data_IF_436588609932
#
_entry.id   IF_436588609932
#
_cell.length_a   1.000
_cell.length_b   1.000
_cell.length_c   1.000
_cell.angle_alpha   90.00
_cell.angle_beta   90.00
_cell.angle_gamma   90.00
#
_symmetry.space_group_name_H-M   'P 1'
#
loop_
_entity.id
_entity.type
_entity.pdbx_description
1 polymer ?
#
# COMPACT_ATOMS: atom_id res chain seq x y z
N UNK A 1 -3.79 -19.05 -27.39
CA UNK A 1 -2.66 -17.69 -27.89
C UNK A 1 -1.63 -18.78 -29.03
N UNK A 2 -1.28 -17.88 -29.57
CA UNK A 2 -0.52 -18.09 -31.43
C UNK A 2 0.33 -17.81 -30.37
N UNK A 3 1.76 -17.72 -31.60
CA UNK A 3 2.78 -17.26 -31.55
C UNK A 3 3.31 -15.82 -32.21
N UNK A 4 2.15 -15.61 -32.65
CA UNK A 4 2.28 -13.92 -32.81
C UNK A 4 1.23 -12.86 -31.20
N UNK A 5 0.78 -13.82 -30.14
CA UNK A 5 0.45 -13.37 -29.26
C UNK A 5 1.37 -12.74 -28.44
N UNK A 6 1.53 -11.27 -27.45
CA UNK A 6 2.10 -10.66 -26.61
C UNK A 6 1.57 -10.25 -25.33
N UNK A 7 2.28 -10.67 -24.57
CA UNK A 7 1.03 -10.13 -23.07
C UNK A 7 2.13 -9.45 -22.59
N UNK A 8 1.26 -8.61 -21.81
CA UNK A 8 1.81 -7.35 -21.22
C UNK A 8 1.53 -7.16 -20.14
N UNK A 9 2.85 -7.44 -19.23
CA UNK A 9 2.87 -7.56 -17.81
C UNK A 9 2.42 -6.29 -17.28
N UNK A 10 1.64 -5.56 -16.37
CA UNK A 10 1.93 -4.28 -15.72
C UNK A 10 1.57 -4.12 -14.31
N UNK A 11 2.39 -3.09 -13.61
CA UNK A 11 2.56 -3.34 -12.44
C UNK A 11 2.86 -4.24 -11.12
N UNK A 12 3.36 -5.24 -12.00
CA UNK A 12 4.31 -6.20 -11.09
C UNK A 12 5.45 -7.08 -12.03
N UNK A 13 6.27 -6.99 -11.58
CA UNK A 13 7.75 -7.84 -12.07
C UNK A 13 7.29 -9.82 -11.91
N UNK A 14 7.13 -9.67 -10.70
CA UNK A 14 7.05 -11.14 -9.30
C UNK A 14 6.04 -11.98 -10.35
N UNK A 15 6.17 -13.08 -10.86
CA UNK A 15 5.58 -14.56 -11.19
C UNK A 15 4.39 -14.50 -10.58
N UNK A 16 4.21 -14.60 -9.04
CA UNK A 16 3.50 -15.04 -7.98
C UNK A 16 2.24 -14.11 -8.07
N UNK A 17 2.60 -13.07 -8.56
CA UNK A 17 1.66 -11.99 -8.00
C UNK A 17 0.85 -11.50 -9.47
N UNK A 18 1.09 -12.07 -10.50
CA UNK A 18 0.17 -11.85 -11.76
C UNK A 18 -1.35 -12.63 -11.54
N UNK A 19 -2.06 -11.56 -12.03
CA UNK A 19 -3.03 -11.88 -11.69
C UNK A 19 -3.95 -13.12 -12.51
N UNK A 20 -3.50 -13.73 -13.81
CA UNK A 20 -3.63 -14.91 -14.38
C UNK A 20 -2.40 -15.61 -14.43
N UNK A 21 -1.64 -16.22 -13.74
CA UNK A 21 -0.38 -17.38 -13.63
C UNK A 21 -0.76 -17.96 -14.78
N UNK A 22 -1.50 -18.90 -15.07
CA UNK A 22 -1.92 -19.54 -16.12
C UNK A 22 -1.48 -19.02 -17.78
N UNK A 23 -2.03 -17.92 -17.80
CA UNK A 23 -1.97 -17.36 -19.12
C UNK A 23 -0.07 -16.93 -19.01
N UNK A 24 0.43 -16.32 -18.13
CA UNK A 24 1.98 -16.03 -17.96
C UNK A 24 2.85 -17.29 -18.46
N UNK A 25 2.47 -18.65 -18.11
CA UNK A 25 2.66 -19.78 -17.87
C UNK A 25 3.03 -19.99 -19.68
N UNK A 26 2.09 -19.82 -20.32
CA UNK A 26 1.27 -20.26 -21.75
C UNK A 26 1.88 -19.49 -23.00
N UNK A 27 2.52 -18.23 -22.34
CA UNK A 27 3.44 -16.69 -23.24
C UNK A 27 5.02 -16.39 -23.37
N UNK A 28 4.68 -16.94 -24.49
CA UNK A 28 6.23 -16.86 -25.50
C UNK A 28 6.43 -15.43 -25.07
N UNK A 29 5.78 -14.56 -26.04
CA UNK A 29 6.07 -13.15 -26.34
C UNK A 29 5.82 -12.19 -24.53
N UNK A 30 6.99 -11.78 -24.20
CA UNK A 30 6.00 -11.09 -22.77
C UNK A 30 6.74 -9.62 -22.89
N UNK A 31 5.96 -8.51 -22.12
CA UNK A 31 6.59 -7.48 -21.89
C UNK A 31 5.75 -6.54 -20.52
N UNK A 32 7.05 -6.20 -19.89
CA UNK A 32 6.81 -6.00 -18.21
C UNK A 32 6.85 -4.68 -18.39
N UNK A 33 6.34 -3.67 -17.86
CA UNK A 33 6.05 -2.59 -17.16
C UNK A 33 6.10 -2.43 -15.79
N UNK A 34 6.36 -2.03 -14.58
CA UNK A 34 6.73 -2.02 -13.81
C UNK A 34 7.32 -0.74 -12.89
N UNK A 35 6.92 -0.16 -11.74
CA UNK A 35 7.69 1.22 -11.16
C UNK A 35 7.99 0.08 -9.66
N UNK A 36 8.03 -1.04 -9.13
CA UNK A 36 8.53 -1.20 -7.85
C UNK A 36 9.75 -1.64 -8.02
N UNK A 37 10.17 -1.79 -7.24
CA UNK A 37 12.07 -2.22 -6.60
C UNK A 37 11.89 -3.46 -7.34
N UNK A 38 13.73 -3.48 -8.13
CA UNK A 38 13.23 -5.19 -8.20
C UNK A 38 13.21 -6.60 -6.87
N UNK A 39 12.56 -7.31 -7.38
CA UNK A 39 13.09 -8.49 -5.97
C UNK A 39 13.66 -9.57 -6.88
N UNK A 40 13.72 -9.98 -5.87
CA UNK A 40 14.56 -12.08 -5.88
C UNK A 40 13.85 -12.30 -7.19
N UNK A 41 12.45 -12.60 -7.34
CA UNK A 41 12.10 -13.62 -8.55
C UNK A 41 11.42 -12.47 -8.88
N UNK A 42 11.95 -12.76 -10.60
CA UNK A 42 11.14 -11.99 -11.48
C UNK A 42 11.06 -12.55 -12.99
N UNK A 43 9.72 -12.15 -13.68
CA UNK A 43 9.10 -12.81 -15.05
C UNK A 43 10.32 -13.01 -15.94
N UNK A 44 10.95 -14.06 -16.49
CA UNK A 44 11.89 -14.63 -17.10
C UNK A 44 12.04 -14.17 -18.72
N UNK A 45 13.23 -13.59 -19.20
CA UNK A 45 12.82 -13.56 -20.47
C UNK A 45 12.01 -13.04 -21.53
N UNK A 46 11.54 -11.63 -20.70
CA UNK A 46 10.64 -10.46 -21.33
C UNK A 46 11.29 -10.23 -22.56
N UNK A 47 10.65 -9.96 -23.81
CA UNK A 47 11.14 -9.30 -24.98
C UNK A 47 11.19 -7.91 -24.59
N UNK A 48 10.46 -7.09 -23.51
CA UNK A 48 10.57 -5.59 -23.31
C UNK A 48 10.25 -5.85 -22.13
N UNK A 49 11.96 -5.06 -20.70
CA UNK A 49 11.48 -4.68 -19.82
C UNK A 49 11.48 -3.10 -19.27
N UNK A 50 10.39 -2.31 -18.97
CA UNK A 50 9.96 -1.02 -18.66
C UNK A 50 10.15 -0.79 -17.41
N UNK A 51 11.32 -1.25 -16.18
CA UNK A 51 11.23 -0.86 -15.10
C UNK A 51 12.17 0.44 -14.40
N UNK A 52 10.99 1.22 -13.60
CA UNK A 52 11.47 2.80 -13.34
C UNK A 52 10.79 2.76 -11.94
N UNK A 53 11.98 2.32 -10.94
CA UNK A 53 11.30 2.32 -9.60
C UNK A 53 11.17 3.82 -8.89
N UNK A 54 11.51 5.09 -9.70
CA UNK A 54 11.35 6.45 -9.13
C UNK A 54 10.17 7.11 -9.90
N UNK A 55 8.92 5.99 -10.72
CA UNK A 55 7.95 6.70 -11.56
C UNK A 55 6.78 6.27 -10.06
N UNK A 56 5.54 7.06 -9.99
CA UNK A 56 4.57 6.84 -9.44
C UNK A 56 3.84 5.79 -8.94
N UNK A 57 3.84 5.26 -9.82
CA UNK A 57 2.60 4.03 -11.00
C UNK A 57 2.97 3.68 -12.39
N UNK A 58 2.89 1.98 -12.37
CA UNK A 58 2.65 1.56 -13.15
C UNK A 58 1.35 2.43 -14.53
N UNK A 59 0.52 2.83 -14.46
CA UNK A 59 -0.06 4.20 -14.94
C UNK A 59 0.63 5.52 -15.12
N UNK A 60 1.31 5.68 -14.51
CA UNK A 60 2.41 7.16 -14.90
C UNK A 60 3.17 6.32 -16.60
N UNK A 61 3.81 5.47 -16.20
CA UNK A 61 4.66 4.50 -16.90
C UNK A 61 3.70 4.10 -18.69
N UNK A 62 2.72 3.95 -18.52
CA UNK A 62 1.95 3.25 -19.60
C UNK A 62 1.48 4.80 -19.90
N UNK A 63 1.01 5.62 -19.46
CA UNK A 63 0.44 7.45 -19.64
C UNK A 63 1.73 7.94 -20.73
N UNK A 64 3.15 7.74 -20.38
CA UNK A 64 3.95 8.25 -21.15
C UNK A 64 4.48 7.45 -22.32
N UNK A 65 4.11 6.17 -22.69
CA UNK A 65 4.41 5.22 -23.62
C UNK A 65 3.10 6.07 -24.58
N UNK A 66 1.56 5.58 -24.20
CA UNK A 66 0.59 6.16 -24.86
C UNK A 66 1.06 7.92 -25.35
N UNK A 67 1.42 8.43 -24.63
CA UNK A 67 1.92 9.96 -25.29
C UNK A 67 2.85 10.41 -26.22
N UNK A 68 4.02 9.23 -26.15
CA UNK A 68 4.77 9.04 -27.12
C UNK A 68 4.17 8.52 -28.54
N UNK A 69 3.87 7.43 -28.79
CA UNK A 69 3.04 6.72 -29.39
C UNK A 69 1.97 6.86 -30.38
N UNK A 70 0.76 7.52 -29.38
CA UNK A 70 -0.26 8.20 -29.81
C UNK A 70 -0.24 9.58 -29.77
N UNK A 71 -1.53 9.75 -29.98
CA UNK A 71 -2.15 11.32 -29.21
C UNK A 71 -3.19 11.76 -28.79
N UNK A 72 -3.68 12.75 -28.32
CA UNK A 72 -5.05 12.90 -27.23
C UNK A 72 -6.07 12.25 -28.29
N UNK A 73 -6.34 11.82 -28.70
CA UNK A 73 -7.64 11.28 -29.79
C UNK A 73 -7.98 9.70 -29.05
N UNK A 74 -6.85 8.84 -29.12
CA UNK A 74 -6.88 7.66 -28.89
C UNK A 74 -7.22 7.65 -27.67
N UNK A 75 -7.39 8.07 -26.60
CA UNK A 75 -7.76 7.83 -25.22
C UNK A 75 -9.07 8.34 -25.41
N UNK A 76 -10.51 7.83 -24.67
CA UNK A 76 -11.66 7.78 -24.16
C UNK A 76 -11.46 8.26 -22.50
N UNK A 77 -12.70 9.47 -22.52
CA UNK A 77 -12.60 9.79 -21.00
C UNK A 77 -12.83 8.64 -19.98
N UNK A 78 -12.91 7.87 -19.90
CA UNK A 78 -13.11 6.42 -19.05
C UNK A 78 -11.50 5.51 -19.19
N UNK A 79 -11.30 5.46 -19.93
CA UNK A 79 -9.76 4.90 -20.13
C UNK A 79 -8.83 6.09 -19.77
N UNK A 80 -8.68 7.43 -19.77
CA UNK A 80 -7.91 8.69 -19.07
C UNK A 80 -8.69 8.51 -17.11
N UNK A 81 -9.87 8.52 -16.91
CA UNK A 81 -9.72 8.17 -15.60
C UNK A 81 -9.57 7.17 -15.00
N UNK A 82 -9.30 6.04 -15.45
CA UNK A 82 -8.68 5.04 -15.39
C UNK A 82 -7.16 4.94 -14.68
N UNK A 83 -6.39 5.28 -15.49
CA UNK A 83 -4.95 5.62 -15.23
C UNK A 83 -4.90 7.01 -14.65
N UNK A 84 -5.84 7.95 -14.74
CA UNK A 84 -5.55 9.45 -13.72
C UNK A 84 -5.98 8.56 -12.17
N UNK A 85 -6.73 7.47 -12.28
CA UNK A 85 -7.16 6.93 -10.68
C UNK A 85 -5.90 6.13 -10.06
N UNK A 86 -5.55 5.25 -11.56
CA UNK A 86 -4.05 4.78 -10.51
C UNK A 86 -2.72 5.73 -10.30
N UNK A 87 -2.80 7.04 -10.87
CA UNK A 87 -1.88 7.88 -10.24
C UNK A 87 -2.25 8.12 -9.40
N UNK A 88 -3.20 8.64 -8.79
CA UNK A 88 -3.78 9.80 -7.75
C UNK A 88 -3.97 8.70 -6.41
N UNK A 89 -4.18 7.21 -6.66
CA UNK A 89 -3.91 6.01 -5.59
C UNK A 89 -2.71 5.70 -4.95
N UNK A 90 -1.82 5.64 -5.79
CA UNK A 90 -0.47 5.40 -5.89
C UNK A 90 0.59 6.66 -5.24
N UNK A 91 0.15 7.50 -5.62
CA UNK A 91 0.76 8.78 -5.04
C UNK A 91 0.22 9.35 -3.57
N UNK A 92 -1.20 8.89 -3.32
CA UNK A 92 -1.59 8.89 -2.25
C UNK A 92 -2.54 10.44 -2.61
N UNK A 93 -3.05 11.05 -3.66
CA UNK A 93 -3.64 12.26 -4.32
C UNK A 93 -1.82 13.22 -4.10
N UNK A 94 -0.97 12.43 -4.82
CA UNK A 94 0.00 13.44 -4.80
C UNK A 94 1.02 13.95 -3.96
N UNK A 95 0.59 13.20 -2.53
CA UNK A 95 1.45 13.71 -1.83
C UNK A 95 2.76 12.57 -1.90
N UNK A 96 2.87 11.49 -2.36
CA UNK A 96 3.90 10.72 -1.87
C UNK A 96 4.67 10.51 -3.29
N UNK A 97 5.82 9.98 -3.57
CA UNK A 97 6.49 9.69 -4.95
C UNK A 97 6.12 9.76 -6.42
N UNK A 98 5.62 10.96 -6.01
CA UNK A 98 5.36 12.20 -7.00
C UNK A 98 6.58 13.14 -7.22
N UNK A 99 6.72 13.65 -8.74
CA UNK A 99 7.80 13.85 -9.80
C UNK A 99 7.28 14.64 -10.77
N UNK A 100 8.02 15.57 -11.64
CA UNK A 100 7.84 16.18 -12.23
C UNK A 100 6.65 15.90 -13.71
N UNK A 101 7.52 14.08 -14.15
CA UNK A 101 7.18 13.19 -14.74
C UNK A 101 5.17 13.18 -14.43
N UNK A 102 5.16 12.39 -13.29
CA UNK A 102 3.80 12.28 -12.26
C UNK A 102 3.01 13.49 -13.18
N UNK A 103 3.41 14.87 -12.54
CA UNK A 103 2.17 15.84 -12.91
C UNK A 103 2.18 16.00 -14.63
N UNK A 104 3.48 15.55 -15.35
CA UNK A 104 3.08 15.73 -16.93
C UNK A 104 2.55 14.46 -17.57
N UNK A 105 2.02 13.56 -16.95
CA UNK A 105 1.73 12.31 -17.37
C UNK A 105 -0.07 12.83 -16.86
N UNK A 106 -0.68 13.27 -15.60
CA UNK A 106 -1.84 13.76 -15.08
C UNK A 106 -1.95 14.51 -16.02
N UNK A 107 -1.40 15.59 -16.24
CA UNK A 107 -1.89 16.82 -17.55
C UNK A 107 -2.54 16.99 -18.83
N UNK A 108 -1.50 15.28 -19.56
CA UNK A 108 -1.97 14.70 -20.57
C UNK A 108 -3.44 13.57 -20.15
N UNK A 109 -3.57 13.29 -19.33
CA UNK A 109 -4.75 12.05 -18.95
C UNK A 109 -5.93 13.22 -18.55
N UNK A 110 -6.09 14.39 -18.32
CA UNK A 110 -6.59 15.31 -18.37
C UNK A 110 -7.21 16.16 -19.46
N UNK A 111 -6.39 16.48 -20.02
CA UNK A 111 -6.46 16.77 -21.93
C UNK A 111 -7.28 15.81 -22.28
N UNK A 112 -6.98 14.69 -22.20
CA UNK A 112 -7.95 13.29 -22.59
C UNK A 112 -9.06 13.42 -22.34
N UNK A 113 -9.67 13.97 -20.90
CA UNK A 113 -10.97 14.07 -20.50
C UNK A 113 -10.96 13.28 -19.10
N UNK A 114 -9.65 13.04 -18.49
CA UNK A 114 -10.13 12.27 -16.93
C UNK A 114 -10.72 13.13 -16.15
N UNK A 115 -12.19 12.35 -15.78
CA UNK A 115 -13.21 13.07 -14.58
C UNK A 115 -12.55 12.73 -13.32
N UNK A 116 -11.52 13.90 -12.87
CA UNK A 116 -11.36 13.85 -11.18
C UNK A 116 -12.75 14.16 -10.67
N UNK A 117 -14.19 14.31 -10.73
CA UNK A 117 -15.04 14.16 -10.22
C UNK A 117 -15.41 12.55 -9.64
N UNK A 118 -15.40 11.82 -10.81
CA UNK A 118 -15.69 10.12 -11.07
C UNK A 118 -14.75 9.29 -10.13
N UNK A 119 -13.18 9.88 -10.27
CA UNK A 119 -12.09 9.58 -9.85
C UNK A 119 -12.27 9.47 -8.32
N UNK A 120 -12.62 10.90 -7.62
CA UNK A 120 -12.69 11.16 -6.26
C UNK A 120 -14.36 10.58 -5.37
N UNK A 121 -15.20 10.16 -6.37
CA UNK A 121 -16.13 9.35 -6.27
C UNK A 121 -15.63 7.77 -6.02
N UNK A 122 -15.10 7.60 -7.04
CA UNK A 122 -14.66 5.92 -6.85
C UNK A 122 -13.82 5.81 -5.83
N UNK A 123 -13.17 6.46 -5.11
CA UNK A 123 -12.27 6.51 -3.59
C UNK A 123 -13.43 7.27 -2.43
N UNK A 124 -14.40 7.34 -2.28
CA UNK A 124 -14.77 8.06 -1.45
C UNK A 124 -14.96 7.19 0.06
N UNK A 125 -14.81 7.51 0.95
CA UNK A 125 -15.09 6.45 2.27
C UNK A 125 -16.55 6.28 2.72
N UNK A 126 -17.22 5.06 3.42
CA UNK A 126 -18.54 5.36 3.97
C UNK A 126 -18.67 5.89 5.01
N UNK A 127 -19.96 6.33 5.36
CA UNK A 127 -19.81 7.01 6.15
C UNK A 127 -19.91 5.95 7.69
N UNK A 128 -20.12 4.58 7.58
CA UNK A 128 -19.75 3.89 8.41
C UNK A 128 -18.38 3.57 8.78
N UNK A 129 -17.65 3.73 8.24
CA UNK A 129 -16.14 3.54 8.20
C UNK A 129 -15.60 4.57 8.74
N UNK A 130 -16.07 5.67 8.28
CA UNK A 130 -15.67 7.13 9.14
C UNK A 130 -15.99 7.34 10.46
N UNK A 131 -17.18 6.73 10.58
CA UNK A 131 -17.61 6.70 12.34
C UNK A 131 -16.75 5.92 12.92
N UNK A 132 -16.84 4.54 12.25
CA UNK A 132 -15.92 3.55 12.67
C UNK A 132 -14.17 4.10 12.97
N UNK A 133 -13.88 5.02 12.43
CA UNK A 133 -12.36 5.49 12.24
C UNK A 133 -12.66 6.42 13.42
N UNK A 134 -13.43 7.20 13.55
CA UNK A 134 -13.25 8.25 14.80
C UNK A 134 -13.73 7.70 16.27
N UNK A 135 -14.55 6.61 16.26
CA UNK A 135 -14.20 6.10 17.38
C UNK A 135 -13.05 5.13 17.81
N UNK A 136 -12.65 4.69 16.32
CA UNK A 136 -11.05 4.23 17.59
C UNK A 136 -9.93 4.86 17.48
N UNK A 137 -9.75 6.25 17.06
CA UNK A 137 -9.08 7.62 17.20
C UNK A 137 -9.43 8.28 18.56
N UNK A 138 -10.86 8.23 18.50
CA UNK A 138 -11.11 8.49 19.94
C UNK A 138 -10.49 7.93 21.32
N UNK A 139 -10.94 6.99 20.92
CA UNK A 139 -9.78 5.42 22.36
C UNK A 139 -8.70 5.28 21.97
N UNK A 140 -8.09 6.04 21.12
CA UNK A 140 -6.34 5.74 20.96
C UNK A 140 -5.90 6.35 22.22
N UNK A 141 -4.86 5.43 22.58
CA UNK A 141 -3.43 5.58 23.68
C UNK A 141 -2.14 6.38 23.00
N UNK A 142 -2.35 7.82 23.40
CA UNK A 142 -0.47 7.96 23.01
C UNK A 142 0.20 7.78 24.17
N UNK A 143 1.50 7.34 24.04
CA UNK A 143 2.42 6.72 24.72
C UNK A 143 3.68 7.26 24.45
N UNK A 144 4.61 7.69 25.39
CA UNK A 144 5.90 8.56 25.35
C UNK A 144 5.58 9.64 24.53
N UNK A 145 4.34 9.95 23.76
CA UNK A 145 4.40 11.13 22.56
C UNK A 145 4.87 10.58 20.84
N UNK A 146 5.27 9.07 21.21
CA UNK A 146 5.56 8.56 19.56
C UNK A 146 5.12 7.46 19.52
N UNK A 147 4.44 6.84 20.56
CA UNK A 147 4.21 5.48 20.38
C UNK A 147 2.44 5.34 20.53
N UNK A 148 1.62 5.23 18.88
CA UNK A 148 -0.21 5.17 18.85
C UNK A 148 0.18 3.92 19.40
N UNK A 149 -1.57 3.65 20.15
CA UNK A 149 -2.26 2.52 20.11
C UNK A 149 -3.32 2.48 20.55
N UNK A 150 -4.22 2.04 19.48
CA UNK A 150 -5.59 1.97 19.60
C UNK A 150 -6.13 0.25 19.01
N UNK A 151 -7.38 0.13 18.99
CA UNK A 151 -8.25 -1.10 19.07
C UNK A 151 -9.34 -0.96 18.21
N UNK A 152 -9.54 -1.44 17.09
CA UNK A 152 -11.15 -1.54 16.09
C UNK A 152 -11.91 -2.40 17.35
N UNK A 153 -13.36 -1.92 17.51
CA UNK A 153 -14.48 -2.48 18.24
C UNK A 153 -14.23 -4.09 17.73
N UNK A 154 -14.75 -4.58 18.97
CA UNK A 154 -15.48 -6.38 18.31
C UNK A 154 -16.31 -6.23 17.44
N UNK A 155 -16.82 -7.20 16.24
CA UNK A 155 -17.88 -7.32 15.47
C UNK A 155 -17.99 -5.95 14.28
N UNK A 156 -16.03 -5.64 14.14
CA UNK A 156 -16.40 -4.57 12.85
C UNK A 156 -16.17 -5.44 11.74
N UNK A 157 -16.77 -5.12 10.94
CA UNK A 157 -16.57 -5.61 9.29
C UNK A 157 -15.43 -5.55 8.56
N UNK A 158 -14.54 -6.22 7.80
CA UNK A 158 -13.42 -5.79 7.55
C UNK A 158 -12.13 -5.40 8.75
N UNK A 159 -12.48 -5.75 9.43
CA UNK A 159 -11.34 -4.80 11.13
C UNK A 159 -9.88 -5.33 10.48
N UNK A 160 -9.27 -5.95 9.83
CA UNK A 160 -7.97 -5.98 9.49
C UNK A 160 -8.04 -4.85 8.20
N UNK A 161 -8.68 -4.49 7.70
CA UNK A 161 -8.43 -3.27 6.46
C UNK A 161 -8.53 -2.77 7.36
N UNK A 162 -9.59 -1.97 8.12
CA UNK A 162 -9.60 -0.56 9.04
C UNK A 162 -8.62 -0.23 9.85
N UNK A 163 -7.90 -1.89 10.36
CA UNK A 163 -7.02 -1.65 11.21
C UNK A 163 -5.43 -1.27 10.41
N UNK A 164 -5.47 -2.04 9.21
CA UNK A 164 -4.04 -1.11 8.05
C UNK A 164 -4.67 0.40 7.75
N UNK A 165 -5.09 0.70 7.72
CA UNK A 165 -5.54 1.85 7.41
C UNK A 165 -5.37 3.22 8.20
N UNK A 166 -6.07 2.53 9.59
CA UNK A 166 -5.81 3.40 10.80
C UNK A 166 -4.47 3.39 11.32
N UNK A 167 -3.66 2.33 10.87
CA UNK A 167 -2.40 2.45 11.75
C UNK A 167 -1.19 2.75 10.05
N UNK A 168 -1.97 2.64 8.99
CA UNK A 168 -0.80 3.65 8.42
C UNK A 168 -1.30 5.57 8.42
N UNK A 169 -2.50 5.67 8.48
CA UNK A 169 -2.81 7.20 8.78
C UNK A 169 -2.29 7.65 10.27
N UNK A 170 -2.50 7.23 11.47
CA UNK A 170 -1.39 7.33 12.55
C UNK A 170 -0.10 7.55 13.09
N UNK A 171 0.74 6.94 11.56
CA UNK A 171 2.30 7.24 11.50
C UNK A 171 2.10 8.67 10.34
N UNK A 172 1.39 9.09 9.91
CA UNK A 172 1.30 10.18 9.50
C UNK A 172 0.77 11.77 10.54
N UNK A 173 1.08 11.61 11.04
CA UNK A 173 0.39 12.52 12.45
C UNK A 173 1.87 12.87 12.48
N UNK A 174 1.83 14.05 12.90
CA UNK A 174 3.30 14.36 13.96
C UNK A 174 3.64 13.80 15.18
N UNK A 175 4.49 14.01 15.10
CA UNK A 175 5.12 13.05 16.02
C UNK A 175 5.14 11.61 16.75
N UNK A 176 4.49 11.20 15.66
CA UNK A 176 3.57 9.70 16.00
C UNK A 176 4.70 8.77 15.32
N UNK A 177 5.35 8.18 15.92
CA UNK A 177 6.98 7.83 15.18
C UNK A 177 6.30 6.04 15.14
N UNK A 178 5.34 5.11 15.28
CA UNK A 178 4.99 3.93 15.43
C UNK A 178 3.31 4.02 15.79
N UNK A 179 2.41 2.81 15.05
CA UNK A 179 1.54 2.64 15.52
C UNK A 179 0.94 1.09 15.48
N UNK A 180 0.15 1.06 16.38
CA UNK A 180 -0.24 -0.71 16.65
C UNK A 180 -1.35 -0.29 16.87
N UNK A 181 -1.99 -1.52 16.07
CA UNK A 181 -3.75 -1.38 15.73
C UNK A 181 -4.46 -2.86 16.43
N UNK A 182 -4.97 -2.96 17.18
CA UNK A 182 -5.57 -4.51 17.92
C UNK A 182 -7.11 -4.69 16.72
N UNK A 183 -7.26 -5.70 16.92
CA UNK A 183 -8.64 -6.34 15.54
C UNK A 183 -8.82 -7.18 15.87
N UNK A 184 -9.97 -8.09 15.63
CA UNK A 184 -10.52 -8.76 16.11
C UNK A 184 -11.17 -9.57 14.60
N UNK A 185 -10.63 -11.02 14.47
CA UNK A 185 -11.18 -12.19 13.57
C UNK A 185 -11.65 -13.46 14.01
N UNK A 186 -12.24 -14.41 13.20
CA UNK A 186 -12.30 -15.78 13.63
C UNK A 186 -11.30 -16.41 14.36
N UNK A 187 -10.33 -16.37 13.75
CA UNK A 187 -8.90 -16.81 14.54
C UNK A 187 -8.63 -15.82 15.79
N UNK A 188 -8.96 -15.02 16.52
CA UNK A 188 -8.74 -14.31 17.55
C UNK A 188 -8.10 -12.87 17.67
N UNK A 189 -7.55 -12.63 18.28
CA UNK A 189 -7.05 -11.50 18.61
C UNK A 189 -5.50 -10.88 17.70
N UNK A 190 -6.04 -9.97 16.88
CA UNK A 190 -4.32 -9.86 15.72
C UNK A 190 -4.12 -8.75 16.30
N UNK A 191 -2.82 -7.90 15.49
CA UNK A 191 -2.42 -6.39 15.34
C UNK A 191 -1.71 -6.28 14.51
N UNK A 192 -1.94 -4.85 13.80
CA UNK A 192 -0.88 -4.46 12.78
C UNK A 192 -0.15 -3.25 13.88
N UNK A 193 0.99 -3.10 12.68
CA UNK A 193 1.90 -2.37 13.27
C UNK A 193 2.17 -1.26 11.73
N UNK A 194 2.73 -0.51 12.38
CA UNK A 194 3.62 0.66 11.38
C UNK A 194 4.37 1.50 11.47
N UNK A 195 5.41 1.99 11.14
CA UNK A 195 6.56 3.01 11.73
C UNK A 195 6.50 3.91 10.49
N UNK A 196 7.08 5.33 11.15
CA UNK A 196 7.40 5.85 9.90
C UNK A 196 9.04 5.73 9.42
N UNK A 197 9.69 4.97 10.25
CA UNK A 197 10.83 4.14 8.99
C UNK A 197 12.07 4.01 10.46
N UNK A 198 11.47 5.06 11.45
CA UNK A 198 12.90 5.25 12.32
C UNK A 198 12.67 3.83 13.23
N UNK A 199 11.57 3.28 13.38
CA UNK A 199 11.34 1.83 14.78
C UNK A 199 11.17 1.11 13.37
N UNK A 200 11.98 -0.40 14.03
CA UNK A 200 11.95 -1.78 13.58
C UNK A 200 10.54 -2.07 13.41
N UNK A 201 9.42 -2.24 13.31
CA UNK A 201 8.35 -2.59 13.56
C UNK A 201 8.70 -4.73 13.13
N UNK A 202 9.31 -4.74 12.72
CA UNK A 202 8.96 -6.10 12.29
C UNK A 202 9.81 -6.94 13.28
N UNK A 203 10.89 -6.35 14.25
CA UNK A 203 11.29 -7.06 15.51
C UNK A 203 10.41 -6.53 16.25
N UNK A 204 9.64 -6.05 16.51
CA UNK A 204 8.58 -5.69 18.00
C UNK A 204 7.65 -7.06 17.49
N UNK A 205 6.91 -7.11 16.09
CA UNK A 205 6.04 -8.05 15.78
C UNK A 205 6.87 -9.76 16.19
N UNK A 206 8.18 -9.66 15.57
CA UNK A 206 8.77 -11.00 15.68
C UNK A 206 8.91 -11.39 17.14
N UNK A 207 9.31 -10.50 18.22
CA UNK A 207 8.89 -10.62 19.55
C UNK A 207 7.63 -11.12 20.01
N UNK A 208 6.19 -11.10 19.15
CA UNK A 208 5.14 -11.53 19.77
C UNK A 208 4.43 -13.02 18.69
N UNK A 209 5.78 -13.14 18.05
CA UNK A 209 5.22 -14.54 17.14
C UNK A 209 4.95 -14.20 16.07
N UNK A 210 4.92 -12.73 15.34
CA UNK A 210 4.68 -12.66 13.84
C UNK A 210 5.84 -12.16 13.32
N UNK A 211 5.64 -11.39 12.39
CA UNK A 211 6.76 -10.55 11.67
C UNK A 211 6.23 -9.49 10.33
N UNK A 212 7.42 -9.39 9.25
CA UNK A 212 7.23 -8.32 8.20
C UNK A 212 8.10 -7.54 7.98
N UNK A 213 8.47 -6.52 7.87
CA UNK A 213 9.36 -5.79 7.55
C UNK A 213 9.26 -4.18 8.25
N UNK A 214 10.48 -3.77 7.83
CA UNK A 214 10.77 -2.99 9.14
C UNK A 214 9.88 -1.68 9.46
N UNK A 215 8.70 -0.97 8.03
CA UNK A 215 7.20 -0.22 8.28
C UNK A 215 6.44 -0.53 8.16
N UNK A 216 6.55 -1.79 8.14
CA UNK A 216 4.99 -2.68 8.09
C UNK A 216 4.88 -4.21 8.69
N UNK A 217 4.17 -4.25 9.74
CA UNK A 217 4.59 -5.75 10.53
C UNK A 217 3.07 -6.01 11.02
N UNK A 218 2.60 -7.51 10.89
CA UNK A 218 1.52 -7.89 12.23
C UNK A 218 1.94 -9.36 12.48
N UNK A 219 1.01 -9.92 13.87
CA UNK A 219 1.07 -10.39 14.74
C UNK A 219 -0.57 -10.99 15.11
N UNK A 220 -0.69 -12.47 14.80
CA UNK A 220 -1.99 -13.38 15.44
C UNK A 220 -1.57 -13.73 16.76
N UNK A 221 -2.02 -13.22 17.19
CA UNK A 221 -2.34 -13.64 18.89
C UNK A 221 -3.07 -14.60 19.47
N UNK A 222 -3.94 -15.35 18.25
CA UNK A 222 -4.54 -16.10 18.51
C UNK A 222 -6.15 -15.89 19.74
N UNK A 223 -6.86 -16.92 20.00
CA UNK A 223 -8.35 -16.43 21.06
C UNK A 223 -8.14 -16.53 22.07
N UNK A 224 -6.82 -16.71 22.98
CA UNK A 224 -6.22 -16.71 24.51
C UNK A 224 -5.54 -15.77 24.44
N UNK A 225 -5.04 -14.72 22.94
CA UNK A 225 -4.46 -13.71 22.82
C UNK A 225 -4.61 -12.28 23.88
N UNK A 226 -3.56 -12.43 24.71
CA UNK A 226 -3.65 -11.22 26.03
C UNK A 226 -3.18 -9.87 25.61
N UNK A 227 -4.16 -9.19 25.17
CA UNK A 227 -3.73 -7.39 24.46
C UNK A 227 -2.72 -6.53 25.71
N UNK A 228 -3.13 -7.20 27.21
CA UNK A 228 -2.02 -6.02 27.96
C UNK A 228 -0.76 -6.79 27.88
N UNK A 229 -0.24 -8.05 27.61
CA UNK A 229 0.79 -8.68 27.82
C UNK A 229 1.55 -8.24 26.10
N UNK A 230 1.03 -8.13 25.51
CA UNK A 230 1.06 -7.45 24.10
C UNK A 230 1.61 -6.30 23.85
N UNK A 231 1.18 -5.39 24.64
CA UNK A 231 1.21 -3.98 24.84
C UNK A 231 2.77 -3.88 26.04
N UNK A 232 2.39 -4.61 26.78
CA UNK A 232 4.26 -4.21 27.11
C UNK A 232 5.63 -5.13 26.65
N UNK A 233 4.97 -5.89 25.92
CA UNK A 233 6.16 -5.74 24.71
C UNK A 233 6.54 -5.39 23.89
N UNK A 234 5.29 -4.53 23.01
CA UNK A 234 5.78 -3.50 22.26
C UNK A 234 6.53 -2.67 23.15
N UNK A 235 5.88 -1.54 24.02
CA UNK A 235 6.44 -0.97 24.93
C UNK A 235 8.18 -1.10 25.43
N UNK A 236 8.28 -2.16 25.42
CA UNK A 236 9.72 -3.16 25.91
C UNK A 236 10.55 -2.42 24.08
N UNK A 237 10.32 -3.31 23.54
CA UNK A 237 11.00 -3.29 22.22
C UNK A 237 11.42 -2.14 21.79
N UNK A 238 10.12 -1.48 21.61
CA UNK A 238 10.32 0.04 21.10
C UNK A 238 11.13 1.13 21.50
N UNK A 239 10.94 1.00 23.44
CA UNK A 239 12.17 1.85 24.13
C UNK A 239 13.23 1.54 23.99
N UNK A 240 13.61 -0.03 23.69
CA UNK A 240 14.81 -0.11 23.46
C UNK A 240 15.44 0.11 22.23
N UNK A 241 14.75 0.73 21.13
CA UNK A 241 15.36 0.51 19.72
C UNK A 241 15.42 2.37 20.08
N UNK A 242 14.93 3.17 20.59
CA UNK A 242 15.20 4.46 21.28
C UNK A 242 16.35 4.64 22.04
N UNK A 243 15.87 4.19 22.55
CA UNK A 243 17.44 4.19 23.67
C UNK A 243 19.04 3.88 23.12
N UNK A 244 18.85 2.78 22.18
CA UNK A 244 19.76 2.26 20.76
C UNK A 244 20.13 3.52 20.11
N UNK A 245 19.37 4.53 19.28
CA UNK A 245 19.37 5.46 18.68
C UNK A 245 20.19 6.74 19.42
N UNK A 246 20.35 6.59 21.01
CA UNK A 246 21.17 8.01 21.58
C UNK A 246 22.95 7.59 21.54
N UNK A 247 22.77 6.47 21.87
CA UNK A 247 24.34 5.99 21.99
C UNK A 247 25.34 5.83 20.29
#
# INVERSE_FOLDING_TARGET
>A
MTDKTVVIITDTHIPELVAAPEVLKKAVKKVVIDHHRRAASIIRQPLLTYMEPSASSASELVTELVQYYGGDEEMNEIEASCLYAGIVVDTKNFAVQTSVRTFDAASFLRRCGADTKLVHRLFAEDIHFIKTKAEILAHMKLIDNYIAIAECPEGTEDSQVLAGQIADYLVTVKEIRTSFLFYHTDNGLCLSARSDGSINVQVVMEALGGGGHLTVAGCQLGKDGNKEAAEKVILTQVRKQVEEEKE
#
